data_IF_002286742407
#
_entry.id   IF_002286742407
#
_cell.length_a   1.000
_cell.length_b   1.000
_cell.length_c   1.000
_cell.angle_alpha   90.00
_cell.angle_beta   90.00
_cell.angle_gamma   90.00
#
_symmetry.space_group_name_H-M   'P 1'
#
loop_
_entity.id
_entity.type
_entity.pdbx_description
1 polymer ?
#
# COMPACT_ATOMS: atom_id res chain seq x y z
N UNK A 1 -23.72 -5.58 -57.02
CA UNK A 1 -23.17 -5.58 -55.30
C UNK A 1 -21.50 -5.87 -55.36
N UNK A 2 -20.72 -5.18 -54.45
CA UNK A 2 -19.43 -5.69 -54.41
C UNK A 2 -19.41 -6.75 -53.51
N UNK A 3 -19.61 -8.00 -54.24
CA UNK A 3 -18.84 -8.90 -53.07
C UNK A 3 -17.32 -8.25 -52.45
N UNK A 4 -17.63 -8.36 -51.20
CA UNK A 4 -16.61 -8.22 -50.20
C UNK A 4 -16.08 -9.93 -50.28
N UNK A 5 -14.76 -10.34 -50.37
CA UNK A 5 -14.19 -11.26 -50.29
C UNK A 5 -13.68 -11.53 -49.03
N UNK A 6 -13.84 -12.90 -47.79
CA UNK A 6 -13.26 -12.75 -46.97
C UNK A 6 -11.79 -12.97 -46.74
N UNK A 7 -10.74 -13.16 -47.75
CA UNK A 7 -9.83 -13.09 -48.07
C UNK A 7 -9.41 -11.47 -47.53
N UNK A 8 -10.03 -10.60 -48.54
CA UNK A 8 -9.95 -9.46 -48.44
C UNK A 8 -9.98 -8.77 -47.07
N UNK A 9 -10.88 -8.91 -46.81
CA UNK A 9 -11.32 -8.56 -45.43
C UNK A 9 -10.28 -8.77 -44.25
N UNK A 10 -9.49 -10.36 -43.88
CA UNK A 10 -8.69 -10.64 -43.12
C UNK A 10 -7.44 -10.12 -43.05
N UNK A 11 -7.19 -9.94 -45.04
CA UNK A 11 -5.63 -8.94 -45.38
C UNK A 11 -5.89 -7.85 -44.57
N UNK A 12 -6.99 -6.87 -44.62
CA UNK A 12 -6.68 -5.66 -43.67
C UNK A 12 -7.02 -5.53 -42.47
N UNK A 13 -7.71 -6.28 -41.77
CA UNK A 13 -7.35 -6.74 -40.35
C UNK A 13 -6.02 -6.85 -39.79
N UNK A 14 -5.28 -8.16 -40.48
CA UNK A 14 -3.83 -8.11 -39.86
C UNK A 14 -3.14 -7.02 -40.40
N UNK A 15 -3.36 -6.28 -41.50
CA UNK A 15 -2.23 -5.34 -42.10
C UNK A 15 -2.64 -3.93 -41.34
N UNK A 16 -3.92 -3.62 -40.69
CA UNK A 16 -4.38 -2.63 -40.56
C UNK A 16 -4.48 -2.65 -38.61
N UNK A 17 -5.13 -3.68 -38.37
CA UNK A 17 -5.26 -4.39 -36.77
C UNK A 17 -3.65 -4.79 -36.06
N UNK A 18 -3.00 -5.70 -37.26
CA UNK A 18 -1.69 -5.84 -36.71
C UNK A 18 -1.02 -4.77 -36.66
N UNK A 19 -0.98 -3.48 -37.30
CA UNK A 19 0.20 -2.54 -37.19
C UNK A 19 -0.77 -1.82 -35.92
N UNK A 20 -1.70 -1.51 -36.15
CA UNK A 20 -2.30 -0.56 -34.94
C UNK A 20 -2.16 -1.47 -33.59
N UNK A 21 -2.35 -2.67 -33.32
CA UNK A 21 -1.85 -3.30 -32.01
C UNK A 21 -0.33 -3.55 -31.73
N UNK A 22 0.33 -3.25 -32.60
CA UNK A 22 1.60 -3.35 -32.55
C UNK A 22 2.11 -2.23 -32.41
N UNK A 23 1.55 -0.91 -32.60
CA UNK A 23 1.64 0.63 -32.17
C UNK A 23 1.30 0.95 -30.48
N UNK A 24 0.31 0.32 -30.58
CA UNK A 24 -0.88 0.02 -29.07
C UNK A 24 0.36 -0.70 -28.14
N UNK A 25 1.16 -1.67 -28.53
CA UNK A 25 1.85 -2.52 -27.45
C UNK A 25 3.02 -1.42 -27.09
N UNK A 26 3.71 -0.48 -28.44
CA UNK A 26 4.65 -0.16 -27.78
C UNK A 26 4.64 1.52 -26.89
N UNK A 27 3.29 1.67 -27.40
CA UNK A 27 2.65 2.88 -26.98
C UNK A 27 2.72 3.01 -25.49
N UNK A 28 2.47 4.31 -24.97
CA UNK A 28 2.41 4.56 -23.13
C UNK A 28 1.23 4.42 -23.53
N UNK A 29 0.02 4.52 -23.90
CA UNK A 29 -1.30 4.29 -24.01
C UNK A 29 -1.42 2.54 -23.78
N UNK A 30 -1.03 1.60 -24.83
CA UNK A 30 -1.01 0.38 -24.71
C UNK A 30 -0.53 -0.19 -23.36
N UNK A 31 0.54 0.33 -22.75
CA UNK A 31 1.27 0.05 -20.96
C UNK A 31 0.43 0.40 -20.15
N UNK A 32 -0.10 1.51 -20.11
CA UNK A 32 -0.79 2.28 -19.47
C UNK A 32 -2.56 0.90 -19.48
N UNK A 33 -2.98 0.73 -21.04
CA UNK A 33 -4.08 -0.32 -20.32
C UNK A 33 -3.45 -1.84 -20.02
N UNK A 34 -2.20 -2.29 -20.37
CA UNK A 34 -1.51 -3.05 -20.39
C UNK A 34 -1.26 -3.48 -18.66
N UNK A 35 -1.32 -2.12 -18.19
CA UNK A 35 -1.19 -1.80 -16.36
C UNK A 35 -2.50 -1.95 -16.10
N UNK A 36 -3.40 -1.00 -16.92
CA UNK A 36 -4.51 -1.46 -16.37
C UNK A 36 -5.81 -2.96 -16.43
N UNK A 37 -5.18 -4.00 -17.49
CA UNK A 37 -5.47 -4.99 -16.95
C UNK A 37 -4.79 -6.04 -16.33
N UNK A 38 -3.51 -5.61 -16.25
CA UNK A 38 -2.68 -6.05 -14.80
C UNK A 38 -3.31 -5.88 -13.52
N UNK A 39 -3.83 -5.12 -13.52
CA UNK A 39 -4.25 -4.45 -11.86
C UNK A 39 -5.41 -3.74 -11.66
N UNK A 40 -6.28 -3.96 -12.56
CA UNK A 40 -7.75 -3.28 -12.61
C UNK A 40 -8.56 -4.37 -12.35
N UNK A 41 -8.18 -5.41 -11.42
CA UNK A 41 -9.19 -6.39 -10.79
C UNK A 41 -8.69 -6.51 -9.36
N UNK A 42 -7.30 -5.82 -9.26
CA UNK A 42 -6.48 -5.74 -8.04
C UNK A 42 -7.29 -4.85 -7.07
N UNK A 43 -8.39 -5.06 -6.84
CA UNK A 43 -9.31 -4.75 -5.35
C UNK A 43 -8.13 -5.20 -4.28
N UNK A 44 -7.75 -4.35 -3.78
CA UNK A 44 -6.71 -4.17 -2.24
C UNK A 44 -6.64 -5.74 -2.02
N UNK A 45 -6.18 -6.38 -2.06
CA UNK A 45 -5.65 -7.65 -1.67
C UNK A 45 -4.97 -9.47 -2.61
N UNK A 46 -4.62 -10.32 -2.14
CA UNK A 46 -3.86 -10.47 -1.01
C UNK A 46 -2.16 -10.54 -1.96
N UNK A 47 -1.37 -9.53 -0.87
CA UNK A 47 -0.37 -8.95 -1.46
C UNK A 47 0.27 -7.85 -0.99
N UNK A 48 0.24 -7.86 0.20
CA UNK A 48 1.38 -6.73 0.89
C UNK A 48 2.44 -7.39 0.23
N UNK A 49 3.41 -6.54 -0.33
CA UNK A 49 4.63 -6.59 -0.82
C UNK A 49 5.59 -6.97 0.74
N UNK A 50 5.89 -8.81 0.82
CA UNK A 50 6.72 -9.22 1.40
C UNK A 50 8.25 -8.34 2.06
N UNK A 51 8.25 -7.53 1.68
CA UNK A 51 9.26 -6.23 2.28
C UNK A 51 8.47 -5.58 2.85
N UNK A 52 7.13 -4.79 2.65
CA UNK A 52 6.46 -4.39 3.60
C UNK A 52 6.01 -5.19 4.63
N UNK A 53 4.99 -6.08 4.19
CA UNK A 53 5.27 -6.73 5.63
C UNK A 53 6.68 -6.81 6.56
N UNK A 54 7.66 -7.26 6.28
CA UNK A 54 8.54 -7.34 7.03
C UNK A 54 9.10 -5.68 7.64
N UNK A 55 8.91 -5.10 6.82
CA UNK A 55 9.01 -2.82 7.57
C UNK A 55 7.96 -3.19 9.15
N UNK A 56 6.98 -3.55 8.89
CA UNK A 56 6.11 -3.38 9.27
C UNK A 56 5.97 -4.23 11.01
N UNK A 57 6.53 -5.36 10.78
CA UNK A 57 7.06 -6.03 11.38
C UNK A 57 8.62 -5.72 12.50
N UNK A 58 9.54 -4.79 11.76
CA UNK A 58 10.69 -4.01 12.04
C UNK A 58 9.90 -2.89 13.05
N UNK A 59 8.60 -2.42 12.81
CA UNK A 59 8.58 -0.96 13.07
C UNK A 59 7.21 -1.31 14.73
N UNK A 60 6.81 -2.67 14.24
CA UNK A 60 5.60 -2.96 15.34
C UNK A 60 6.89 -3.23 16.83
N UNK A 61 8.66 -4.28 16.43
CA UNK A 61 9.39 -4.33 17.24
C UNK A 61 10.12 -2.94 17.77
N UNK A 62 10.26 -1.89 17.12
CA UNK A 62 10.72 -0.85 17.44
C UNK A 62 9.65 0.09 18.30
N UNK A 63 8.36 -0.25 17.80
CA UNK A 63 7.42 0.59 19.19
C UNK A 63 7.48 -0.62 20.46
N UNK A 64 7.71 -1.93 20.15
CA UNK A 64 7.77 -2.76 21.77
C UNK A 64 8.84 -1.87 22.12
N UNK A 65 9.70 -1.44 21.92
CA UNK A 65 11.30 -1.42 22.90
C UNK A 65 10.64 0.47 23.08
N UNK A 66 10.07 1.30 22.14
CA UNK A 66 10.02 2.24 22.57
C UNK A 66 8.77 2.10 23.81
N UNK A 67 7.73 1.61 24.03
CA UNK A 67 6.94 1.13 25.16
C UNK A 67 7.45 1.17 26.00
N UNK A 68 8.57 0.10 26.39
CA UNK A 68 9.10 -0.43 27.74
C UNK A 68 10.37 0.69 27.90
N UNK A 69 10.40 1.62 27.48
CA UNK A 69 11.46 2.48 27.81
C UNK A 69 10.70 3.47 28.25
N UNK A 70 9.54 4.00 27.67
CA UNK A 70 8.55 4.94 28.05
C UNK A 70 7.89 4.64 29.06
N UNK A 71 7.77 3.35 29.57
CA UNK A 71 6.79 2.91 30.58
C UNK A 71 8.08 3.04 32.25
N UNK A 72 9.48 2.64 31.82
CA UNK A 72 10.93 2.60 32.51
C UNK A 72 10.65 4.36 32.72
N UNK A 73 10.37 5.35 31.79
CA UNK A 73 10.46 6.73 32.14
C UNK A 73 9.62 6.92 33.42
N UNK A 74 8.13 6.60 32.97
CA UNK A 74 7.33 6.60 34.13
C UNK A 74 7.33 6.54 35.20
N UNK A 75 7.80 4.81 35.59
CA UNK A 75 8.16 4.62 36.17
C UNK A 75 9.34 5.29 37.35
N UNK A 76 10.49 5.61 36.71
CA UNK A 76 11.20 6.85 37.44
C UNK A 76 10.70 8.08 37.79
N UNK A 77 9.59 8.65 37.26
CA UNK A 77 8.84 9.92 37.43
C UNK A 77 7.75 9.95 38.46
N UNK A 78 7.17 8.58 38.24
CA UNK A 78 6.11 8.55 39.93
C UNK A 78 7.41 8.07 41.23
N UNK A 79 8.60 7.51 40.62
CA UNK A 79 9.36 7.49 41.92
C UNK A 79 9.90 8.76 42.45
N UNK A 80 9.85 9.80 41.78
CA UNK A 80 10.64 11.01 42.15
C UNK A 80 9.77 12.07 42.48
N UNK A 81 8.51 11.63 42.39
CA UNK A 81 7.34 12.38 42.94
C UNK A 81 6.94 12.04 44.04
N UNK A 82 7.61 12.43 45.18
CA UNK A 82 7.29 11.92 47.07
C UNK A 82 6.07 12.68 47.25
N UNK A 83 5.00 12.36 47.35
CA UNK A 83 3.69 12.08 48.60
C UNK A 83 3.14 13.83 48.17
N UNK A 84 3.78 14.29 47.64
CA UNK A 84 2.68 15.68 47.40
C UNK A 84 1.58 15.97 47.77
N UNK A 85 0.75 15.38 47.67
CA UNK A 85 -0.47 15.27 48.23
C UNK A 85 -1.28 14.50 49.38
N UNK A 86 -0.23 14.16 50.67
CA UNK A 86 -1.44 13.37 51.71
C UNK A 86 -0.50 14.41 52.73
N UNK A 87 -0.87 15.49 53.20
CA UNK A 87 -0.79 16.38 53.87
C UNK A 87 -1.51 17.76 53.63
N UNK A 88 -2.46 17.75 53.34
CA UNK A 88 -3.54 19.00 52.88
C UNK A 88 -4.84 18.29 53.29
N UNK A 89 -5.58 18.45 54.58
CA UNK A 89 -7.00 17.77 54.54
C UNK A 89 -7.06 17.55 56.06
N UNK A 90 -5.97 17.61 57.09
CA UNK A 90 -6.17 16.68 58.33
C UNK A 90 -5.95 17.55 59.57
N UNK A 91 -6.18 19.43 59.40
CA UNK A 91 -6.05 19.86 60.44
C UNK A 91 -7.33 21.05 60.48
N UNK A 92 -8.39 20.71 60.71
CA UNK A 92 -9.29 21.60 61.30
C UNK A 92 -10.43 20.56 61.69
N UNK A 93 -9.94 20.68 63.32
CA UNK A 93 -10.48 20.82 64.29
C UNK A 93 -10.61 21.51 65.38
#
# INVERSE_FOLDING_TARGET
MLRVDPEGILAIIFIFGGGTLFLLAVSPVGKALADRIRHGNRQLGPGTEPEVLQELDHLRQDVTELQERLDFAERLLAQKQPAAGLGAGEDSR
#
